data_IF_988263427444
#
_entry.id   IF_988263427444
#
_cell.length_a   1.000
_cell.length_b   1.000
_cell.length_c   1.000
_cell.angle_alpha   90.00
_cell.angle_beta   90.00
_cell.angle_gamma   90.00
#
_symmetry.space_group_name_H-M   'P 1'
#
loop_
_entity.id
_entity.type
_entity.pdbx_description
1 polymer ?
#
# COMPACT_ATOMS: atom_id res chain seq x y z
N UNK A 1 0.43 3.15 0.73
CA UNK A 1 -0.43 3.30 1.70
C UNK A 1 -0.88 1.89 2.00
N UNK A 2 -1.18 2.22 3.46
CA UNK A 2 -1.69 1.14 4.17
C UNK A 2 -2.72 0.48 3.77
N UNK A 3 -2.53 -0.86 4.24
CA UNK A 3 -3.54 -1.95 4.03
C UNK A 3 -4.64 -2.13 2.17
N UNK A 4 -4.16 -1.28 1.79
CA UNK A 4 -4.73 -1.61 0.08
C UNK A 4 -4.53 -2.80 -0.27
N UNK A 5 -3.97 -4.06 0.39
CA UNK A 5 -4.59 -5.30 -0.46
C UNK A 5 -5.44 -6.07 0.41
N UNK A 6 -5.81 -5.42 1.50
CA UNK A 6 -7.54 -5.52 2.56
C UNK A 6 -8.62 -5.06 1.51
N UNK A 7 -9.60 -5.95 1.92
CA UNK A 7 -10.90 -5.58 1.54
C UNK A 7 -11.42 -4.18 2.02
N UNK A 8 -11.49 -3.72 3.52
CA UNK A 8 -11.28 -2.54 3.52
C UNK A 8 -9.97 -2.07 3.73
N UNK A 9 -10.06 -1.13 3.30
CA UNK A 9 -8.33 0.25 3.41
C UNK A 9 -8.70 0.99 4.74
N UNK A 10 -7.14 0.98 5.34
CA UNK A 10 -7.32 2.00 6.09
C UNK A 10 -7.52 3.30 5.71
N UNK A 11 -8.35 3.83 6.53
CA UNK A 11 -8.62 5.54 6.11
C UNK A 11 -7.48 6.22 6.41
N UNK A 12 -6.66 6.10 7.81
CA UNK A 12 -5.13 6.80 8.04
C UNK A 12 -4.79 5.87 8.91
N UNK A 13 -3.56 6.84 9.59
CA UNK A 13 -2.73 6.39 10.63
C UNK A 13 -2.36 7.11 11.86
N UNK A 14 -2.73 7.41 13.33
CA UNK A 14 -2.18 7.95 13.74
C UNK A 14 -0.79 6.89 14.64
N UNK A 15 0.20 7.11 15.03
CA UNK A 15 1.62 6.86 15.58
C UNK A 15 1.87 7.60 16.45
N UNK A 16 3.01 7.02 17.46
CA UNK A 16 3.95 7.70 18.47
C UNK A 16 4.62 6.79 18.65
N UNK A 17 6.33 7.71 18.65
CA UNK A 17 7.76 6.94 18.89
C UNK A 17 7.43 6.70 20.08
N UNK A 18 7.65 6.07 21.08
CA UNK A 18 8.31 5.37 22.59
C UNK A 18 9.41 5.47 22.64
N UNK A 19 10.40 4.98 21.56
CA UNK A 19 11.80 5.27 21.86
C UNK A 19 11.91 5.81 20.36
N UNK A 20 12.71 6.60 20.29
CA UNK A 20 13.63 7.97 19.21
C UNK A 20 15.10 7.72 19.50
N UNK A 21 15.59 6.83 18.23
CA UNK A 21 16.86 7.15 18.31
C UNK A 21 17.92 8.15 18.01
N UNK A 22 19.28 8.17 18.40
CA UNK A 22 19.60 9.23 18.74
C UNK A 22 20.20 10.09 17.12
N UNK A 23 20.26 9.35 16.30
CA UNK A 23 20.27 9.61 14.43
C UNK A 23 19.23 9.07 13.80
N UNK A 24 19.01 9.36 12.30
CA UNK A 24 18.05 8.66 11.94
C UNK A 24 16.45 8.36 12.28
N UNK A 25 15.76 7.74 11.41
CA UNK A 25 13.99 7.06 11.87
C UNK A 25 12.99 8.07 11.40
N UNK A 26 13.90 8.94 10.10
CA UNK A 26 12.65 9.84 9.29
C UNK A 26 11.66 9.37 8.71
N UNK A 27 10.51 9.61 8.85
CA UNK A 27 9.06 9.04 8.40
C UNK A 27 8.43 10.00 6.93
N UNK A 28 9.31 10.01 6.24
CA UNK A 28 8.70 10.61 4.55
C UNK A 28 7.15 10.19 4.34
N UNK A 29 6.83 11.07 4.25
CA UNK A 29 5.19 11.28 3.13
C UNK A 29 5.46 11.58 2.00
N UNK A 30 4.48 11.14 0.56
CA UNK A 30 4.74 11.90 -0.32
C UNK A 30 3.17 11.58 -0.96
N UNK A 31 2.92 13.39 -0.94
CA UNK A 31 1.25 13.68 -1.41
C UNK A 31 0.74 12.97 -3.06
N UNK A 32 0.44 11.87 -3.20
CA UNK A 32 -0.44 11.16 -4.25
C UNK A 32 -1.09 12.17 -5.15
N UNK A 33 -1.70 13.29 -4.89
CA UNK A 33 -2.51 14.00 -5.16
C UNK A 33 -1.53 15.40 -6.12
N UNK A 34 -0.80 15.73 -5.55
CA UNK A 34 0.14 16.65 -6.05
C UNK A 34 0.76 16.36 -7.21
N UNK A 35 1.05 14.37 -6.96
CA UNK A 35 1.83 13.70 -8.05
C UNK A 35 1.10 13.39 -9.17
N UNK A 36 -0.23 13.40 -9.13
CA UNK A 36 -1.33 13.29 -10.13
C UNK A 36 -1.03 14.71 -10.78
N UNK A 37 -1.40 16.00 -9.90
CA UNK A 37 -1.60 17.84 -10.73
C UNK A 37 -0.70 17.24 -11.91
N UNK A 38 1.03 16.88 -11.36
CA UNK A 38 1.97 17.26 -11.62
C UNK A 38 2.21 16.09 -13.23
N UNK A 39 1.25 15.04 -13.20
CA UNK A 39 1.30 14.27 -15.21
C UNK A 39 1.03 15.07 -15.91
N UNK A 40 1.68 14.86 -17.07
CA UNK A 40 1.14 15.74 -17.96
C UNK A 40 -0.12 15.16 -18.85
N UNK A 41 -0.60 15.61 -19.72
CA UNK A 41 -2.25 15.22 -20.19
C UNK A 41 -2.07 13.91 -20.64
N UNK A 42 -1.13 13.12 -21.43
CA UNK A 42 -1.00 12.01 -22.04
C UNK A 42 -0.82 11.15 -21.08
N UNK A 43 0.01 11.06 -20.33
CA UNK A 43 0.13 10.02 -18.92
C UNK A 43 -1.26 10.07 -17.79
N UNK A 44 -2.09 10.76 -17.91
CA UNK A 44 -3.03 11.07 -17.15
C UNK A 44 -3.96 10.23 -18.12
N UNK A 45 -4.42 10.58 -19.58
CA UNK A 45 -5.12 10.06 -20.52
C UNK A 45 -4.94 8.36 -20.21
N UNK A 46 -3.26 7.95 -20.55
CA UNK A 46 -2.97 6.63 -20.52
C UNK A 46 -3.65 5.95 -19.32
N UNK A 47 -3.63 6.62 -17.92
CA UNK A 47 -3.39 5.89 -16.88
C UNK A 47 -5.37 5.89 -16.12
N UNK A 48 -6.11 6.48 -16.73
CA UNK A 48 -7.66 6.78 -16.29
C UNK A 48 -8.40 5.78 -15.61
N UNK A 49 -8.21 4.59 -17.65
CA UNK A 49 -9.00 3.52 -17.35
C UNK A 49 -8.32 2.41 -16.76
N UNK A 50 -7.01 2.72 -15.83
CA UNK A 50 -6.28 1.46 -15.66
C UNK A 50 -6.41 0.74 -14.16
N UNK A 51 -6.27 0.10 -13.96
CA UNK A 51 -6.64 -1.06 -12.24
C UNK A 51 -5.63 -1.66 -12.03
N UNK A 52 -5.35 -1.81 -10.79
CA UNK A 52 -4.16 -2.77 -9.96
C UNK A 52 -4.46 -4.05 -9.42
N UNK A 53 -3.85 -4.68 -9.48
CA UNK A 53 -3.92 -5.95 -8.36
C UNK A 53 -3.11 -5.41 -6.78
N UNK A 54 -3.35 -5.70 -5.76
CA UNK A 54 -3.11 -5.25 -4.48
C UNK A 54 -2.73 -6.34 -3.47
N UNK A 55 -1.50 -6.84 -3.83
CA UNK A 55 -1.44 -8.04 -3.13
C UNK A 55 -0.07 -8.39 -2.39
N UNK A 56 -0.07 -8.52 -0.89
CA UNK A 56 0.50 -8.33 0.16
C UNK A 56 1.72 -9.81 -0.20
N UNK A 57 1.45 -10.51 -0.85
CA UNK A 57 2.07 -11.78 -0.64
C UNK A 57 2.86 -11.69 -2.16
N UNK A 58 2.39 -11.35 -2.99
CA UNK A 58 3.32 -10.37 -4.10
C UNK A 58 4.41 -9.13 -3.59
N UNK A 59 3.78 -8.59 -2.96
CA UNK A 59 5.22 -7.61 -2.46
C UNK A 59 6.48 -7.88 -1.43
N UNK A 60 5.96 -9.17 -0.45
CA UNK A 60 6.48 -9.70 0.79
C UNK A 60 7.49 -11.35 -0.11
N UNK A 61 7.14 -11.48 -1.19
CA UNK A 61 7.79 -12.30 -2.25
C UNK A 61 8.93 -11.38 -2.95
N UNK A 62 8.69 -10.25 -3.27
CA UNK A 62 9.54 -8.95 -3.91
C UNK A 62 10.52 -9.03 -2.85
N UNK A 63 10.30 -8.96 -1.65
CA UNK A 63 11.43 -8.65 -0.73
C UNK A 63 11.81 -9.62 -0.17
N UNK A 64 12.13 -10.63 -0.96
CA UNK A 64 12.49 -12.00 -0.44
C UNK A 64 12.26 -12.49 1.47
N UNK A 65 10.88 -12.27 1.94
CA UNK A 65 10.48 -12.68 2.56
C UNK A 65 10.11 -14.43 2.30
N UNK A 66 9.71 -14.69 1.49
CA UNK A 66 9.15 -15.82 0.79
C UNK A 66 8.41 -16.37 1.82
N UNK A 67 6.94 -15.92 1.60
CA UNK A 67 5.94 -16.51 2.33
C UNK A 67 4.96 -17.67 2.56
N UNK A 68 5.20 -18.88 3.27
CA UNK A 68 4.76 -19.70 3.02
C UNK A 68 3.59 -20.33 4.00
N UNK A 69 2.71 -21.40 3.87
CA UNK A 69 2.08 -21.47 5.13
C UNK A 69 2.89 -22.08 7.14
N UNK A 70 3.88 -22.76 6.06
CA UNK A 70 4.69 -23.03 7.22
C UNK A 70 5.62 -21.75 8.00
N UNK A 71 5.51 -20.46 7.46
CA UNK A 71 6.33 -19.58 8.43
C UNK A 71 4.93 -18.33 8.31
N UNK A 72 4.03 -18.38 7.91
CA UNK A 72 3.12 -17.21 7.74
C UNK A 72 2.78 -16.81 9.65
N UNK A 73 3.41 -16.95 10.07
CA UNK A 73 3.15 -17.14 11.82
C UNK A 73 4.32 -15.79 12.03
N UNK A 74 5.62 -16.23 10.97
CA UNK A 74 6.81 -15.15 11.72
C UNK A 74 6.50 -13.88 10.80
N UNK A 75 5.37 -13.64 10.09
CA UNK A 75 5.01 -12.11 9.36
C UNK A 75 3.45 -11.83 9.60
N UNK A 76 2.48 -12.67 10.73
CA UNK A 76 1.62 -11.98 11.04
C UNK A 76 0.63 -12.27 10.10
N UNK A 77 1.04 -13.24 9.18
CA UNK A 77 -0.04 -12.93 8.08
C UNK A 77 -1.13 -13.79 8.21
N UNK A 78 -1.76 -14.27 8.81
CA UNK A 78 -2.85 -14.76 9.18
C UNK A 78 -4.07 -13.28 9.33
N UNK A 79 -4.74 -13.47 8.36
CA UNK A 79 -6.42 -12.92 8.52
C UNK A 79 -5.62 -11.50 7.84
N UNK A 80 -4.34 -11.01 7.27
CA UNK A 80 -3.82 -9.87 6.57
C UNK A 80 -3.54 -9.68 5.01
N UNK A 81 -4.69 -11.22 4.58
CA UNK A 81 -5.10 -11.10 2.96
C UNK A 81 -3.85 -11.74 2.49
N UNK A 82 -2.97 -12.54 2.59
CA UNK A 82 -2.17 -13.25 1.84
C UNK A 82 -2.79 -14.76 1.21
N UNK A 83 -3.91 -15.30 1.92
CA UNK A 83 -4.85 -16.64 1.49
C UNK A 83 -6.28 -15.85 0.75
N UNK A 84 -6.07 -14.54 0.37
CA UNK A 84 -7.22 -13.52 -0.12
C UNK A 84 -7.09 -13.59 -1.55
N UNK A 85 -8.10 -13.20 -2.41
CA UNK A 85 -7.93 -12.99 -3.70
C UNK A 85 -7.41 -11.50 -3.95
N UNK A 86 -6.11 -10.77 -4.30
CA UNK A 86 -5.88 -9.11 -3.99
C UNK A 86 -7.27 -8.67 -4.91
N UNK A 87 -7.71 -7.34 -3.74
CA UNK A 87 -8.59 -6.88 -4.73
C UNK A 87 -7.94 -5.72 -5.98
N UNK A 88 -8.86 -6.15 -6.91
CA UNK A 88 -8.72 -4.86 -7.68
C UNK A 88 -9.02 -3.17 -7.92
N UNK A 89 -8.02 -2.23 -8.17
CA UNK A 89 -8.43 -1.53 -7.75
C UNK A 89 -8.27 -0.28 -8.49
N UNK A 90 -8.92 0.56 -9.24
CA UNK A 90 -8.72 1.94 -10.44
C UNK A 90 -7.08 2.60 -9.31
N UNK A 91 -6.38 2.59 -10.55
CA UNK A 91 -4.90 3.63 -10.48
C UNK A 91 -5.31 5.16 -9.97
N UNK A 92 -6.71 5.31 -10.60
CA UNK A 92 -6.57 6.74 -9.83
C UNK A 92 -8.07 6.35 -9.27
N UNK A 93 -7.96 7.23 -7.93
CA UNK A 93 -8.53 7.30 -7.01
C UNK A 93 -9.07 9.09 -6.64
N UNK A 94 -11.21 9.21 -6.30
CA UNK A 94 -11.06 9.90 -5.78
C UNK A 94 -11.46 10.11 -4.72
N UNK A 95 -10.95 11.11 -3.70
CA UNK A 95 -10.96 11.27 -2.43
C UNK A 95 -11.93 11.62 -2.32
N UNK A 96 -13.15 10.61 -1.30
CA UNK A 96 -14.36 10.96 -0.81
C UNK A 96 -14.74 12.33 -0.23
N UNK A 97 -13.94 12.97 0.30
CA UNK A 97 -14.20 14.25 1.26
C UNK A 97 -13.23 15.64 0.38
N UNK A 98 -13.07 15.49 -0.98
CA UNK A 98 -12.07 16.62 -1.41
C UNK A 98 -11.96 16.86 -3.15
#
# INVERSE_FOLDING_TARGET
ADSTYMRVQAMGAVFTAEIVPDDGGDTGFADMRAAYDALDDATREQIDSLAAYHSRRYSMDRADLHVSQENADRYQLYGYGADTEPPLRPLIKVHPET
#
